data_IF_175546310854
#
_entry.id   IF_175546310854
#
_cell.length_a   1.000
_cell.length_b   1.000
_cell.length_c   1.000
_cell.angle_alpha   90.00
_cell.angle_beta   90.00
_cell.angle_gamma   90.00
#
_symmetry.space_group_name_H-M   'P 1'
#
loop_
_entity.id
_entity.type
_entity.pdbx_description
1 polymer ?
#
# COMPACT_ATOMS: atom_id res chain seq x y z
N UNK A 1 64.66 9.77 6.40
CA UNK A 1 63.75 11.30 6.13
C UNK A 1 62.96 11.40 5.16
N UNK A 2 61.42 10.70 5.06
CA UNK A 2 60.90 11.68 6.20
C UNK A 2 59.26 10.97 5.82
N UNK A 3 58.94 10.34 7.06
CA UNK A 3 57.54 9.81 7.01
C UNK A 3 56.54 10.82 7.19
N UNK A 4 55.47 11.38 5.95
CA UNK A 4 54.70 12.42 5.96
C UNK A 4 53.50 11.77 5.69
N UNK A 5 53.09 11.76 7.22
CA UNK A 5 51.79 11.01 7.97
C UNK A 5 50.63 12.34 7.40
N UNK A 6 49.70 11.80 6.30
CA UNK A 6 48.69 12.62 5.34
C UNK A 6 47.63 11.44 6.18
N UNK A 7 47.45 12.20 7.59
CA UNK A 7 46.19 12.50 8.40
C UNK A 7 45.44 13.21 8.01
N UNK A 8 44.56 12.89 6.92
CA UNK A 8 43.67 13.72 6.70
C UNK A 8 42.39 12.67 6.91
N UNK A 9 41.82 13.74 7.69
CA UNK A 9 39.87 14.07 8.41
C UNK A 9 39.16 13.03 8.05
N UNK A 10 39.34 11.69 8.71
CA UNK A 10 38.12 10.78 8.41
C UNK A 10 36.76 11.18 8.59
N UNK A 11 36.18 12.02 7.66
CA UNK A 11 34.65 12.72 7.16
C UNK A 11 34.00 11.81 7.82
N UNK A 12 33.68 11.93 8.99
CA UNK A 12 32.44 11.27 9.87
C UNK A 12 31.03 10.46 8.80
N UNK A 13 31.79 9.64 9.08
CA UNK A 13 30.52 8.82 8.25
C UNK A 13 29.42 8.47 9.30
N UNK A 14 27.96 8.21 8.95
CA UNK A 14 26.68 8.26 9.62
C UNK A 14 26.11 6.93 9.02
N UNK A 15 26.14 6.26 10.40
CA UNK A 15 24.81 5.12 9.81
C UNK A 15 23.47 5.34 10.42
N UNK A 16 22.42 5.68 9.17
CA UNK A 16 20.84 6.19 9.77
C UNK A 16 20.44 4.68 10.42
N UNK A 17 19.66 5.09 11.50
CA UNK A 17 18.67 3.87 12.07
C UNK A 17 17.10 4.49 11.84
N UNK A 18 16.62 3.98 11.13
CA UNK A 18 14.76 4.48 10.99
C UNK A 18 14.11 3.62 11.90
N UNK A 19 13.25 4.18 12.84
CA UNK A 19 12.35 3.46 13.77
C UNK A 19 12.79 2.20 14.43
N UNK A 20 13.52 2.37 15.05
CA UNK A 20 13.92 1.97 16.31
C UNK A 20 13.85 2.18 17.39
N UNK A 21 13.24 1.11 18.70
CA UNK A 21 13.19 1.56 19.74
C UNK A 21 14.38 1.80 20.82
N UNK A 22 14.35 1.77 22.27
CA UNK A 22 15.59 2.24 23.03
C UNK A 22 16.14 0.83 23.13
N UNK A 23 15.43 -0.31 23.27
CA UNK A 23 16.13 -1.65 23.57
C UNK A 23 16.61 -1.71 22.42
N UNK A 24 16.28 -1.91 20.97
CA UNK A 24 16.95 -2.41 19.87
C UNK A 24 18.24 -0.92 19.35
N UNK A 25 17.74 0.08 19.46
CA UNK A 25 19.07 0.77 19.37
C UNK A 25 20.44 0.71 20.98
N UNK A 26 19.77 0.07 22.24
CA UNK A 26 21.37 -0.39 22.65
C UNK A 26 21.88 -1.79 22.19
N UNK A 27 21.32 -2.42 21.46
CA UNK A 27 22.12 -3.52 21.00
C UNK A 27 22.93 -2.85 19.89
N UNK A 28 22.56 -1.83 19.22
CA UNK A 28 23.41 -1.39 17.94
C UNK A 28 23.99 -0.55 18.57
N UNK A 29 24.46 0.02 19.79
CA UNK A 29 25.24 0.56 20.32
C UNK A 29 26.52 -0.11 20.87
N UNK A 30 26.07 -1.50 21.19
CA UNK A 30 27.08 -2.01 21.32
C UNK A 30 27.72 -2.63 20.30
N UNK A 31 27.58 -2.78 19.15
CA UNK A 31 28.04 -3.18 17.76
C UNK A 31 29.22 -2.39 17.65
N UNK A 32 30.62 -3.24 16.66
CA UNK A 32 31.54 -2.24 16.29
C UNK A 32 31.11 -1.92 14.68
N UNK A 33 31.02 -0.91 14.38
CA UNK A 33 30.73 -0.37 13.18
C UNK A 33 31.60 0.51 12.54
N UNK A 34 32.76 -0.23 12.57
CA UNK A 34 34.31 1.15 12.48
C UNK A 34 34.55 2.17 12.49
N UNK A 35 34.07 2.36 14.08
CA UNK A 35 33.95 3.71 14.49
C UNK A 35 33.12 5.13 13.51
N UNK A 36 32.33 4.42 13.20
CA UNK A 36 30.89 5.15 12.61
C UNK A 36 29.89 5.64 13.38
N UNK A 37 30.02 6.86 13.29
CA UNK A 37 28.44 7.63 14.19
C UNK A 37 27.04 6.45 13.74
N UNK A 38 26.18 6.73 14.77
CA UNK A 38 24.68 6.03 14.20
C UNK A 38 24.06 7.22 14.87
N UNK A 39 22.98 7.49 13.56
CA UNK A 39 22.39 8.51 13.95
C UNK A 39 20.72 8.16 13.65
N UNK A 40 19.69 8.82 14.61
CA UNK A 40 18.68 7.77 14.94
C UNK A 40 17.37 8.81 14.74
N UNK A 41 16.34 8.28 13.92
CA UNK A 41 15.61 8.73 12.91
C UNK A 41 14.30 8.13 13.23
N UNK A 42 12.93 9.01 13.91
CA UNK A 42 11.51 8.83 13.87
C UNK A 42 10.97 7.29 13.16
N UNK A 43 10.97 8.32 11.97
CA UNK A 43 10.84 7.85 10.63
C UNK A 43 11.28 8.45 9.16
N UNK A 44 10.84 7.66 8.39
CA UNK A 44 11.68 7.76 7.06
C UNK A 44 11.41 8.83 6.24
N UNK A 45 10.28 9.82 6.88
CA UNK A 45 10.35 11.32 6.02
C UNK A 45 11.43 12.35 7.16
N UNK A 46 11.43 12.09 8.18
CA UNK A 46 12.61 12.55 9.18
C UNK A 46 14.23 12.53 8.61
N UNK A 47 14.24 11.47 8.12
CA UNK A 47 15.93 10.88 7.58
C UNK A 47 15.41 11.87 6.20
N UNK A 48 14.91 11.43 5.39
CA UNK A 48 14.83 12.30 4.12
C UNK A 48 15.34 13.98 4.54
N UNK A 49 14.33 14.33 5.11
CA UNK A 49 14.68 15.73 5.24
C UNK A 49 15.81 15.86 5.69
N UNK A 50 16.00 15.24 6.64
CA UNK A 50 17.66 15.68 7.47
C UNK A 50 18.51 15.73 6.77
N UNK A 51 19.04 14.43 5.55
CA UNK A 51 19.39 14.00 4.77
C UNK A 51 19.47 15.06 3.34
N UNK A 52 18.58 15.61 3.10
CA UNK A 52 18.19 16.98 2.20
C UNK A 52 19.38 18.41 2.49
N UNK A 53 18.63 18.12 3.78
CA UNK A 53 19.16 19.78 3.87
C UNK A 53 20.08 20.05 4.78
N UNK A 54 20.95 18.71 5.51
CA UNK A 54 22.56 19.01 6.30
C UNK A 54 23.24 18.34 5.45
N UNK A 55 22.97 17.51 4.02
CA UNK A 55 24.27 16.93 3.29
C UNK A 55 24.96 16.07 4.21
N UNK A 56 24.34 15.09 5.17
CA UNK A 56 24.97 14.66 5.67
C UNK A 56 25.45 13.34 5.43
N UNK A 57 26.96 13.23 5.93
CA UNK A 57 27.69 11.90 5.49
C UNK A 57 27.20 10.39 5.25
N UNK A 58 26.04 10.05 5.42
CA UNK A 58 25.11 8.61 5.38
C UNK A 58 25.90 7.56 4.44
N UNK A 59 26.17 6.87 5.51
CA UNK A 59 26.98 5.26 4.40
C UNK A 59 26.03 4.47 4.27
N UNK A 60 25.11 4.58 5.35
CA UNK A 60 24.36 3.26 5.39
C UNK A 60 23.04 3.52 5.89
N UNK A 61 22.31 2.99 5.52
CA UNK A 61 20.47 3.31 6.08
C UNK A 61 20.07 1.59 6.68
N UNK A 62 19.82 1.63 7.93
CA UNK A 62 19.14 0.82 8.66
C UNK A 62 17.83 0.92 9.00
N UNK A 63 16.29 0.49 8.60
CA UNK A 63 15.39 0.45 9.14
C UNK A 63 14.63 -0.74 9.67
N UNK A 64 13.91 -0.05 10.73
CA UNK A 64 13.23 -1.32 11.78
C UNK A 64 11.74 -0.95 10.97
N UNK A 65 11.59 -2.06 10.06
CA UNK A 65 10.32 -1.76 9.30
C UNK A 65 10.03 -2.93 8.18
N UNK A 66 8.47 -3.21 8.13
CA UNK A 66 8.18 -4.34 7.18
C UNK A 66 8.49 -3.70 5.87
N UNK A 67 8.87 -4.68 4.88
CA UNK A 67 9.61 -4.55 3.69
C UNK A 67 8.31 -3.61 3.19
N UNK A 68 6.72 -3.63 2.74
CA UNK A 68 5.92 -3.39 2.28
C UNK A 68 5.27 -1.62 2.70
N UNK A 69 5.59 -1.84 4.19
CA UNK A 69 5.67 -0.50 5.01
C UNK A 69 5.51 0.91 4.55
N UNK A 70 5.70 2.15 4.68
CA UNK A 70 6.09 3.07 4.40
C UNK A 70 7.79 3.33 5.11
N UNK A 71 8.21 2.94 5.69
CA UNK A 71 9.97 3.47 5.50
C UNK A 71 9.97 2.26 5.34
N UNK A 72 9.89 1.20 4.29
CA UNK A 72 10.36 0.13 3.27
C UNK A 72 10.85 0.58 2.14
N UNK A 73 10.26 -0.39 0.96
CA UNK A 73 10.61 -0.19 -0.23
C UNK A 73 10.17 1.14 -0.40
N UNK A 74 8.85 1.88 0.30
CA UNK A 74 8.19 3.28 -0.08
C UNK A 74 9.64 4.94 -0.11
N UNK A 75 10.29 4.08 1.07
CA UNK A 75 11.24 4.98 1.37
C UNK A 75 12.56 5.10 0.16
N UNK A 76 13.13 3.64 0.27
CA UNK A 76 14.06 3.15 -0.90
C UNK A 76 13.88 4.00 -2.03
N UNK A 77 12.68 3.87 -2.79
CA UNK A 77 11.99 4.89 -3.89
C UNK A 77 12.02 5.96 -3.52
N UNK A 78 11.51 6.41 -2.30
CA UNK A 78 11.94 8.26 -1.96
C UNK A 78 13.29 8.65 -2.09
N UNK A 79 14.02 8.03 -1.61
CA UNK A 79 15.36 8.10 -1.65
C UNK A 79 16.23 8.30 -3.08
N UNK A 80 15.60 7.22 -3.63
CA UNK A 80 16.21 7.42 -5.35
C UNK A 80 15.34 8.74 -5.66
N UNK A 81 14.34 8.93 -5.67
CA UNK A 81 13.73 9.98 -6.76
C UNK A 81 14.23 11.16 -6.15
N UNK A 82 14.50 11.18 -4.79
CA UNK A 82 15.06 13.02 -4.58
C UNK A 82 16.66 12.86 -4.99
N UNK A 83 17.28 11.85 -5.29
CA UNK A 83 18.84 12.14 -5.91
C UNK A 83 20.02 11.81 -4.86
N UNK A 84 19.20 11.14 -4.27
CA UNK A 84 20.26 11.17 -2.85
C UNK A 84 21.55 9.84 -2.94
N UNK A 85 22.49 10.06 -3.02
CA UNK A 85 23.64 9.38 -2.32
C UNK A 85 23.15 7.82 -2.33
N UNK A 86 23.70 6.83 -3.47
CA UNK A 86 23.33 5.51 -2.97
C UNK A 86 24.40 4.63 -2.01
N UNK A 87 23.60 4.06 -0.84
CA UNK A 87 23.88 3.98 0.20
C UNK A 87 23.10 2.35 0.12
N UNK A 88 24.09 1.53 0.85
CA UNK A 88 23.55 0.47 1.75
C UNK A 88 21.95 0.75 2.37
N UNK A 89 21.17 -0.04 2.17
CA UNK A 89 19.38 0.16 2.10
C UNK A 89 19.67 -1.47 3.16
N UNK A 90 19.55 -1.54 4.33
CA UNK A 90 18.81 -2.56 4.77
C UNK A 90 17.86 -2.65 6.08
N UNK A 91 17.12 -4.08 5.66
CA UNK A 91 16.04 -3.71 6.59
C UNK A 91 15.63 -4.60 7.46
N UNK A 92 14.82 -4.85 8.63
CA UNK A 92 14.83 -5.38 9.87
C UNK A 92 13.27 -5.05 9.84
N UNK A 93 12.95 -7.01 9.86
CA UNK A 93 11.64 -6.83 9.78
C UNK A 93 11.09 -8.34 11.13
N UNK A 94 9.27 -8.31 11.17
CA UNK A 94 9.44 -9.41 12.29
C UNK A 94 9.16 -10.16 11.71
N UNK A 95 8.35 -10.38 10.21
CA UNK A 95 8.18 -11.55 9.58
C UNK A 95 9.01 -11.50 8.15
N UNK A 96 9.62 -12.60 8.13
CA UNK A 96 10.46 -12.55 6.65
C UNK A 96 9.71 -13.74 5.63
N UNK A 97 9.32 -13.00 4.58
CA UNK A 97 8.87 -14.11 3.67
C UNK A 97 9.70 -13.63 1.84
N UNK A 98 9.81 -15.19 1.75
CA UNK A 98 10.53 -15.31 0.50
C UNK A 98 10.22 -14.32 -0.69
N UNK A 99 8.96 -14.48 -1.01
CA UNK A 99 8.46 -13.37 -1.98
C UNK A 99 9.38 -11.88 -1.65
N UNK A 100 8.72 -11.57 -0.83
CA UNK A 100 8.70 -9.89 -0.23
C UNK A 100 10.43 -9.63 0.10
N UNK A 101 11.34 -10.75 0.14
CA UNK A 101 12.47 -10.72 0.30
C UNK A 101 13.32 -10.58 -1.10
N UNK A 102 12.83 -11.43 -2.25
CA UNK A 102 13.39 -11.33 -3.39
C UNK A 102 12.65 -9.87 -4.00
N UNK A 103 11.71 -9.11 -4.06
CA UNK A 103 11.20 -7.98 -3.80
C UNK A 103 11.75 -6.86 -3.44
N UNK A 104 12.44 -7.02 -2.65
CA UNK A 104 12.89 -6.09 -1.47
C UNK A 104 14.44 -5.78 -2.01
N UNK A 105 15.52 -7.21 -2.45
CA UNK A 105 16.57 -7.12 -2.84
C UNK A 105 16.32 -6.60 -4.57
N UNK A 106 15.52 -6.73 -5.14
CA UNK A 106 15.09 -6.50 -6.61
C UNK A 106 14.96 -5.29 -6.32
N UNK A 107 14.73 -4.52 -5.62
CA UNK A 107 13.79 -2.85 -5.24
C UNK A 107 15.28 -2.07 -5.28
N UNK A 108 16.35 -3.01 -4.74
CA UNK A 108 17.65 -2.34 -4.15
C UNK A 108 17.78 -1.90 -3.05
N UNK A 109 16.81 -2.85 -2.10
CA UNK A 109 17.56 -3.04 -0.71
C UNK A 109 19.15 -3.99 -0.37
N UNK A 110 20.05 -3.66 0.37
CA UNK A 110 21.07 -4.30 0.12
C UNK A 110 21.00 -5.84 1.11
N UNK A 111 20.13 -5.83 1.75
CA UNK A 111 19.90 -6.82 2.51
C UNK A 111 18.76 -7.14 3.88
N UNK A 112 17.96 -7.99 4.09
CA UNK A 112 17.13 -7.94 5.31
C UNK A 112 17.24 -8.84 6.13
N UNK A 113 16.86 -8.72 7.09
CA UNK A 113 17.13 -9.34 8.71
C UNK A 113 15.87 -9.55 9.67
N UNK A 114 15.95 -10.36 10.18
CA UNK A 114 14.81 -11.02 10.42
C UNK A 114 15.12 -10.44 12.39
N UNK A 115 14.31 -10.15 13.05
CA UNK A 115 14.01 -10.22 14.37
C UNK A 115 13.78 -11.74 14.87
N UNK A 116 14.21 -11.73 16.12
CA UNK A 116 15.45 -11.11 16.57
C UNK A 116 16.62 -11.36 16.24
N UNK A 117 17.71 -9.79 16.35
CA UNK A 117 18.62 -10.10 15.70
C UNK A 117 20.22 -10.69 16.13
N UNK A 118 21.06 -11.00 15.40
CA UNK A 118 22.23 -11.78 15.86
C UNK A 118 22.99 -10.82 16.16
N UNK A 119 23.85 -10.08 16.91
CA UNK A 119 24.52 -9.02 16.69
C UNK A 119 26.09 -8.91 15.93
N UNK A 120 26.12 -10.45 16.00
CA UNK A 120 27.45 -10.51 14.99
C UNK A 120 27.02 -10.34 13.54
N UNK A 121 26.11 -11.28 13.05
CA UNK A 121 26.35 -11.09 11.79
C UNK A 121 25.69 -9.70 11.33
N UNK A 122 25.05 -9.20 11.99
CA UNK A 122 24.39 -7.57 11.63
C UNK A 122 25.62 -6.70 11.41
N UNK A 123 26.86 -6.96 12.57
CA UNK A 123 27.66 -6.12 12.15
C UNK A 123 28.62 -6.07 11.50
N UNK A 124 29.30 -7.74 11.61
CA UNK A 124 29.76 -8.30 10.17
C UNK A 124 29.41 -7.82 8.88
N UNK A 125 27.99 -7.84 8.75
CA UNK A 125 27.18 -7.92 7.43
C UNK A 125 27.45 -6.00 6.86
N UNK A 126 26.89 -5.54 7.77
CA UNK A 126 26.31 -4.19 7.54
C UNK A 126 28.15 -3.55 7.27
N UNK A 127 29.27 -3.93 8.28
CA UNK A 127 30.76 -2.81 7.83
C UNK A 127 30.95 -3.47 6.51
N UNK A 128 30.68 -5.32 6.19
CA UNK A 128 30.97 -5.85 5.06
C UNK A 128 30.10 -4.70 3.93
N UNK A 129 29.09 -4.77 3.81
CA UNK A 129 28.15 -3.90 2.97
C UNK A 129 28.59 -2.81 2.29
N UNK A 130 29.00 -1.87 3.43
CA UNK A 130 29.43 -0.08 3.79
C UNK A 130 30.91 -0.45 2.60
N UNK A 131 31.65 -1.01 2.67
CA UNK A 131 33.39 -1.02 2.61
C UNK A 131 33.42 -1.71 1.04
N UNK A 132 32.05 -2.57 0.97
CA UNK A 132 31.85 -2.96 -0.66
C UNK A 132 30.96 -2.45 -1.78
N UNK A 133 29.87 -1.73 -0.94
CA UNK A 133 29.13 -1.35 -2.17
C UNK A 133 29.44 -0.64 -3.16
N UNK A 134 30.38 -0.04 -3.60
CA UNK A 134 30.65 0.62 -5.15
C UNK A 134 30.43 -0.49 -5.84
N UNK A 135 31.34 -1.50 -5.44
CA UNK A 135 31.35 -2.50 -6.16
C UNK A 135 30.14 -3.64 -5.96
N UNK A 136 29.23 -3.65 -5.56
CA UNK A 136 28.49 -4.62 -5.06
C UNK A 136 27.01 -4.11 -5.78
N UNK A 137 26.83 -2.50 -6.18
CA UNK A 137 25.99 -1.72 -6.49
C UNK A 137 25.96 -2.29 -7.92
N UNK A 138 27.38 -2.50 -8.73
CA UNK A 138 27.00 -2.46 -9.60
C UNK A 138 26.53 -3.60 -10.42
N UNK A 139 26.23 -4.82 -9.94
CA UNK A 139 25.91 -6.42 -9.84
C UNK A 139 24.40 -6.29 -9.81
N UNK A 140 23.82 -5.35 -8.41
CA UNK A 140 22.74 -5.27 -8.13
C UNK A 140 21.40 -4.38 -8.98
N UNK A 141 22.53 -4.03 -10.01
CA UNK A 141 21.17 -3.34 -10.84
C UNK A 141 20.20 -3.68 -11.68
N UNK A 142 20.51 -5.20 -12.39
CA UNK A 142 19.68 -6.36 -13.33
C UNK A 142 18.97 -6.85 -12.52
N UNK A 143 18.21 -6.94 -11.41
CA UNK A 143 17.50 -7.97 -10.91
C UNK A 143 16.19 -7.10 -11.01
N UNK A 144 16.00 -5.87 -11.09
CA UNK A 144 14.31 -5.37 -10.83
C UNK A 144 13.36 -6.20 -11.84
N UNK A 145 12.50 -7.14 -11.65
CA UNK A 145 11.14 -7.85 -11.72
C UNK A 145 10.77 -6.98 -12.76
N UNK A 146 11.18 -6.63 -14.04
CA UNK A 146 10.27 -5.93 -15.13
C UNK A 146 8.81 -6.44 -15.21
N UNK A 147 7.89 -5.13 -14.57
CA UNK A 147 6.35 -5.62 -14.45
C UNK A 147 6.27 -5.68 -16.33
N UNK A 148 5.48 -7.00 -15.92
CA UNK A 148 5.01 -7.31 -17.74
C UNK A 148 4.25 -5.78 -17.90
N UNK A 149 4.96 -5.42 -18.96
CA UNK A 149 4.73 -4.38 -20.31
C UNK A 149 3.60 -4.75 -20.62
N UNK A 150 2.40 -3.84 -20.81
CA UNK A 150 0.85 -4.06 -21.35
C UNK A 150 1.44 -4.16 -22.81
N UNK A 151 1.15 -5.36 -23.28
CA UNK A 151 1.38 -5.49 -24.69
C UNK A 151 0.62 -4.41 -25.55
N UNK A 152 1.21 -4.35 -26.91
CA UNK A 152 1.24 -3.07 -27.44
C UNK A 152 -0.21 -3.22 -27.89
N UNK A 153 -0.73 -4.36 -29.17
CA UNK A 153 -2.15 -5.02 -28.75
C UNK A 153 -3.13 -4.47 -28.07
N UNK A 154 -2.96 -4.96 -26.63
CA UNK A 154 -3.81 -4.62 -25.83
C UNK A 154 -4.28 -2.52 -25.54
N UNK A 155 -2.57 -2.29 -25.27
CA UNK A 155 -3.20 -1.02 -25.27
C UNK A 155 -3.75 0.26 -26.56
N UNK A 156 -3.51 -0.80 -28.09
CA UNK A 156 -4.05 -0.27 -28.91
C UNK A 156 -5.88 -0.72 -28.63
N UNK A 157 -6.18 -1.76 -28.33
CA UNK A 157 -7.25 -2.05 -28.71
C UNK A 157 -8.02 -1.44 -27.09
N UNK A 158 -7.56 -1.16 -26.04
CA UNK A 158 -7.54 -0.15 -24.99
C UNK A 158 -8.38 0.89 -25.24
N UNK A 159 -7.34 2.02 -25.94
CA UNK A 159 -7.83 3.34 -26.98
C UNK A 159 -8.70 3.41 -27.67
N UNK A 160 -8.81 2.51 -28.67
CA UNK A 160 -10.41 2.35 -29.71
C UNK A 160 -10.91 2.14 -28.97
N UNK A 161 -11.16 0.61 -27.96
CA UNK A 161 -12.45 0.56 -27.45
C UNK A 161 -13.18 1.88 -26.57
N UNK A 162 -12.08 2.11 -25.70
CA UNK A 162 -12.45 3.47 -24.63
C UNK A 162 -13.00 5.02 -25.48
N UNK A 163 -11.95 4.56 -26.51
CA UNK A 163 -12.23 6.31 -27.19
C UNK A 163 -14.03 5.77 -27.97
N UNK A 164 -14.16 4.77 -28.25
CA UNK A 164 -15.13 4.82 -29.19
C UNK A 164 -16.70 4.81 -28.32
N UNK A 165 -16.11 3.98 -27.09
CA UNK A 165 -17.28 4.33 -25.84
C UNK A 165 -17.38 5.45 -25.85
N UNK A 166 -16.41 6.27 -25.42
CA UNK A 166 -16.64 7.53 -24.44
C UNK A 166 -17.30 8.71 -25.45
N UNK A 167 -17.12 8.48 -26.77
CA UNK A 167 -18.14 9.33 -28.04
C UNK A 167 -19.19 9.00 -28.61
N UNK A 168 -19.71 7.43 -28.13
CA UNK A 168 -21.04 6.79 -28.43
C UNK A 168 -21.27 7.31 -26.88
N UNK A 169 -21.23 7.17 -25.70
CA UNK A 169 -21.95 7.83 -24.59
C UNK A 169 -22.05 9.06 -24.37
N UNK A 170 -21.12 9.58 -25.16
CA UNK A 170 -21.01 11.49 -25.13
C UNK A 170 -22.31 11.74 -24.86
N UNK A 171 -23.90 11.82 -25.17
CA UNK A 171 -24.87 12.60 -25.04
C UNK A 171 -25.32 11.95 -24.01
N UNK A 172 -25.18 10.67 -23.09
CA UNK A 172 -25.62 10.27 -21.99
C UNK A 172 -24.88 11.14 -21.10
N UNK A 173 -23.61 11.03 -20.96
CA UNK A 173 -22.37 11.78 -20.37
C UNK A 173 -23.30 13.11 -20.07
N UNK A 174 -23.37 14.13 -20.70
CA UNK A 174 -24.21 15.05 -21.08
C UNK A 174 -25.95 15.30 -19.92
N UNK A 175 -26.17 14.44 -20.46
CA UNK A 175 -27.48 13.94 -19.72
C UNK A 175 -27.44 13.98 -18.13
N UNK A 176 -26.78 13.15 -17.84
CA UNK A 176 -26.30 12.53 -16.60
C UNK A 176 -25.63 14.05 -15.67
N UNK A 177 -24.66 14.65 -16.40
CA UNK A 177 -23.76 16.00 -16.24
C UNK A 177 -24.73 16.71 -15.45
N UNK A 178 -26.30 17.44 -16.32
CA UNK A 178 -26.73 17.96 -16.27
C UNK A 178 -27.86 17.87 -14.93
N UNK A 179 -28.35 16.11 -14.81
CA UNK A 179 -29.20 15.76 -13.88
C UNK A 179 -28.60 15.93 -12.19
N UNK A 180 -27.15 15.86 -12.62
CA UNK A 180 -26.20 16.16 -11.26
C UNK A 180 -26.17 17.15 -10.69
N UNK A 181 -26.36 18.08 -12.14
CA UNK A 181 -25.71 19.48 -11.51
C UNK A 181 -27.39 20.01 -10.76
N UNK A 182 -28.44 19.87 -11.35
CA UNK A 182 -29.74 20.29 -11.18
C UNK A 182 -30.22 19.68 -9.73
N UNK A 183 -29.57 18.79 -9.59
CA UNK A 183 -30.27 18.11 -7.97
C UNK A 183 -29.33 18.56 -6.93
N UNK A 184 -27.93 18.82 -7.14
CA UNK A 184 -26.91 19.04 -6.34
C UNK A 184 -26.08 20.41 -6.93
N UNK A 185 -25.39 21.34 -6.14
CA UNK A 185 -24.28 22.32 -6.33
C UNK A 185 -22.68 21.68 -6.64
N UNK A 186 -22.02 21.88 -6.95
CA UNK A 186 -20.53 21.43 -7.42
C UNK A 186 -20.33 21.03 -8.67
N UNK A 187 -19.07 20.16 -8.76
CA UNK A 187 -18.73 19.64 -9.63
C UNK A 187 -19.43 18.27 -9.92
N UNK A 188 -20.00 17.69 -11.07
CA UNK A 188 -20.83 16.71 -11.42
C UNK A 188 -20.09 15.44 -11.57
N UNK A 189 -18.78 15.82 -11.77
CA UNK A 189 -17.16 14.50 -11.35
C UNK A 189 -16.46 14.50 -9.95
N UNK A 190 -16.17 13.56 -9.59
CA UNK A 190 -15.27 13.22 -8.59
C UNK A 190 -14.25 12.41 -8.58
N UNK A 191 -12.96 12.17 -7.75
CA UNK A 191 -12.27 11.31 -8.40
C UNK A 191 -11.67 10.32 -7.32
N UNK A 192 -11.30 9.58 -6.91
CA UNK A 192 -11.12 9.17 -5.35
C UNK A 192 -8.98 8.50 -5.92
N UNK A 193 -8.63 8.18 -4.69
CA UNK A 193 -7.14 7.68 -4.98
C UNK A 193 -7.64 6.21 -5.06
N UNK A 194 -6.78 5.33 -6.04
CA UNK A 194 -7.19 4.02 -5.90
C UNK A 194 -5.24 3.58 -6.21
N UNK A 195 -5.08 2.53 -5.69
CA UNK A 195 -3.54 1.72 -5.91
C UNK A 195 -3.87 0.57 -7.06
N UNK A 196 -3.07 1.00 -8.29
CA UNK A 196 -3.20 -0.12 -9.41
C UNK A 196 -1.76 -0.82 -10.04
N UNK A 197 -1.49 -0.79 -10.63
CA UNK A 197 -0.26 -1.85 -11.62
C UNK A 197 0.92 -1.26 -10.94
N UNK A 198 1.75 -1.92 -10.70
CA UNK A 198 2.85 -1.64 -9.83
C UNK A 198 2.78 -1.22 -8.28
N UNK A 199 1.92 -1.30 -7.76
CA UNK A 199 1.31 -0.21 -6.77
C UNK A 199 1.28 1.26 -6.92
N UNK A 200 1.07 1.65 -8.59
CA UNK A 200 1.03 2.96 -8.14
C UNK A 200 -0.35 3.81 -8.14
N UNK A 201 -0.25 4.84 -7.26
CA UNK A 201 -1.63 5.76 -6.72
C UNK A 201 -1.67 6.44 -8.21
N UNK A 202 -2.71 6.11 -8.40
CA UNK A 202 -3.76 7.31 -9.49
C UNK A 202 -5.47 7.59 -8.81
N UNK A 203 -5.78 8.68 -9.86
CA UNK A 203 -6.81 9.39 -9.58
C UNK A 203 -7.86 8.37 -10.30
N UNK A 204 -8.86 7.80 -9.81
CA UNK A 204 -10.08 6.96 -10.37
C UNK A 204 -11.55 7.92 -10.14
N UNK A 205 -11.34 8.32 -11.53
CA UNK A 205 -12.63 9.19 -11.86
C UNK A 205 -14.12 8.70 -12.12
N UNK A 206 -15.16 9.03 -11.45
CA UNK A 206 -16.75 8.35 -11.35
C UNK A 206 -17.23 9.72 -11.26
N UNK A 207 -18.46 9.58 -11.56
CA UNK A 207 -19.42 10.72 -11.41
C UNK A 207 -20.43 10.80 -10.24
N UNK A 208 -20.19 12.06 -9.50
CA UNK A 208 -20.72 12.18 -8.43
C UNK A 208 -21.89 11.74 -8.09
N UNK A 209 -22.25 11.22 -6.89
CA UNK A 209 -23.38 10.22 -6.28
C UNK A 209 -23.62 10.42 -5.41
N UNK A 210 -23.17 11.74 -4.24
CA UNK A 210 -23.10 11.87 -3.30
C UNK A 210 -23.18 13.62 -3.07
N UNK A 211 -23.72 13.96 -2.22
CA UNK A 211 -23.77 15.49 -1.91
C UNK A 211 -22.50 15.98 -1.44
N UNK A 212 -21.85 17.22 -1.61
CA UNK A 212 -20.54 17.88 -1.26
C UNK A 212 -20.48 17.67 -0.14
N UNK A 213 -21.53 17.75 1.30
CA UNK A 213 -20.79 17.75 1.82
C UNK A 213 -21.15 16.22 3.39
N UNK A 214 -20.95 15.37 2.12
CA UNK A 214 -21.46 14.08 2.67
C UNK A 214 -19.79 13.46 3.96
N UNK A 215 -18.69 14.12 3.56
CA UNK A 215 -17.60 13.33 3.93
C UNK A 215 -17.81 13.82 5.57
N UNK A 216 -18.42 14.85 5.69
CA UNK A 216 -18.43 15.25 7.04
C UNK A 216 -19.67 14.79 7.80
N UNK A 217 -20.48 13.87 7.09
CA UNK A 217 -20.80 13.02 7.98
C UNK A 217 -20.93 11.73 8.10
N UNK A 218 -19.36 11.34 7.75
CA UNK A 218 -19.08 10.17 7.88
C UNK A 218 -18.69 9.48 8.99
N UNK A 219 -18.18 10.23 10.52
CA UNK A 219 -18.13 9.73 11.65
C UNK A 219 -19.66 9.57 12.29
N UNK A 220 -20.59 10.54 11.73
CA UNK A 220 -22.01 10.02 12.32
C UNK A 220 -22.88 8.66 11.92
N UNK A 221 -21.76 8.52 10.46
CA UNK A 221 -22.93 7.27 10.11
C UNK A 221 -22.14 6.06 10.48
N UNK A 222 -21.09 5.84 11.26
CA UNK A 222 -19.91 4.83 11.53
C UNK A 222 -20.69 3.39 11.86
N UNK A 223 -22.26 3.74 12.43
CA UNK A 223 -22.94 2.42 13.33
C UNK A 223 -23.90 2.26 12.03
N UNK A 224 -23.59 2.33 11.22
CA UNK A 224 -24.22 1.39 9.53
C UNK A 224 -23.70 1.06 9.29
N UNK A 225 -22.16 0.03 9.41
CA UNK A 225 -21.51 -0.36 8.54
C UNK A 225 -22.08 -1.61 8.70
N UNK A 226 -22.10 -2.42 7.03
CA UNK A 226 -23.07 -3.72 7.25
C UNK A 226 -22.05 -4.89 7.45
N UNK A 227 -21.05 -4.36 8.07
CA UNK A 227 -19.35 -6.01 8.14
C UNK A 227 -19.53 -5.44 9.71
N UNK A 228 -20.21 -4.39 10.53
CA UNK A 228 -20.04 -4.74 12.06
C UNK A 228 -20.62 -6.36 12.96
N UNK A 229 -20.92 -7.27 11.74
CA UNK A 229 -21.51 -8.40 12.38
C UNK A 229 -20.42 -9.12 12.92
N UNK A 230 -20.19 -8.89 13.88
CA UNK A 230 -19.54 -10.10 15.33
C UNK A 230 -18.89 -9.43 16.12
N UNK A 231 -19.27 -7.75 16.25
CA UNK A 231 -19.15 -6.98 17.54
C UNK A 231 -20.55 -7.08 18.50
N UNK A 232 -20.73 -8.14 19.18
CA UNK A 232 -21.54 -9.05 19.77
C UNK A 232 -21.00 -8.71 21.66
N UNK A 233 -19.90 -7.71 21.55
CA UNK A 233 -19.84 -7.10 23.10
C UNK A 233 -20.12 -5.60 22.70
N UNK A 234 -21.09 -4.87 23.38
CA UNK A 234 -21.26 -3.49 23.22
C UNK A 234 -20.12 -2.89 23.58
N UNK A 235 -19.92 -1.75 23.00
CA UNK A 235 -18.54 -1.24 22.98
C UNK A 235 -18.64 -0.64 24.83
N UNK A 236 -18.21 -0.93 25.63
CA UNK A 236 -18.51 -0.29 27.42
C UNK A 236 -17.30 0.77 27.05
N UNK A 237 -18.44 1.74 26.67
CA UNK A 237 -17.75 3.42 26.81
C UNK A 237 -16.93 2.83 28.57
N UNK A 238 -15.57 3.19 28.67
CA UNK A 238 -15.05 3.09 29.58
C UNK A 238 -13.38 4.31 29.17
N UNK A 239 -14.32 5.48 29.79
CA UNK A 239 -13.60 6.64 30.18
C UNK A 239 -12.36 6.51 31.11
N UNK A 240 -11.27 7.10 31.05
CA UNK A 240 -10.37 7.36 32.01
C UNK A 240 -10.18 6.06 33.07
N UNK A 241 -8.71 5.31 32.77
CA UNK A 241 -8.08 4.78 34.14
C UNK A 241 -6.72 4.00 33.20
N UNK A 242 -5.83 4.52 33.79
CA UNK A 242 -4.48 3.81 33.48
C UNK A 242 -4.64 2.64 34.37
N UNK A 243 -4.44 1.52 33.20
CA UNK A 243 -4.87 0.03 33.87
C UNK A 243 -3.81 -0.85 33.49
N UNK A 244 -3.47 -1.20 34.94
CA UNK A 244 -2.12 -1.65 34.95
C UNK A 244 -2.66 -3.09 35.05
N UNK A 245 -2.99 -3.23 33.92
CA UNK A 245 -2.77 -4.79 33.70
C UNK A 245 -1.53 -5.27 32.23
N UNK A 246 -0.84 -6.26 32.77
CA UNK A 246 -0.11 -7.31 31.60
C UNK A 246 -1.15 -8.04 30.86
N UNK A 247 -0.83 -8.06 29.53
CA UNK A 247 -1.59 -9.11 28.78
C UNK A 247 -0.76 -10.25 29.04
N UNK A 248 -1.19 -11.69 28.47
CA UNK A 248 -1.00 -12.51 29.08
C UNK A 248 0.22 -13.53 28.40
N UNK A 249 0.66 -12.76 27.16
CA UNK A 249 2.29 -12.81 27.28
C UNK A 249 3.16 -11.75 27.96
N UNK A 250 2.79 -11.04 28.94
CA UNK A 250 3.68 -10.18 29.26
C UNK A 250 3.44 -10.70 31.34
N UNK A 251 2.69 -11.31 31.33
CA UNK A 251 2.38 -11.31 32.89
C UNK A 251 3.54 -12.39 33.06
N UNK A 252 4.23 -13.38 32.12
CA UNK A 252 5.25 -14.12 32.52
C UNK A 252 6.62 -13.36 32.84
N UNK A 253 6.56 -12.07 32.69
CA UNK A 253 7.72 -11.02 32.62
C UNK A 253 7.63 -10.27 34.38
N UNK A 254 6.64 -9.75 34.44
CA UNK A 254 6.11 -8.99 35.49
C UNK A 254 6.21 -7.61 34.84
N UNK A 255 6.41 -7.38 33.68
CA UNK A 255 6.07 -5.83 33.40
C UNK A 255 5.52 -5.65 31.99
N UNK A 256 5.06 -5.06 31.20
CA UNK A 256 5.09 -4.66 29.83
C UNK A 256 6.66 -4.65 29.10
N UNK A 257 6.48 -5.62 28.11
CA UNK A 257 7.81 -5.63 27.10
C UNK A 257 7.26 -4.70 25.84
N UNK A 258 6.47 -4.13 25.44
CA UNK A 258 6.59 -3.85 24.57
C UNK A 258 4.98 -2.34 24.79
N UNK A 259 5.59 -1.40 25.87
CA UNK A 259 4.88 -0.37 25.57
C UNK A 259 4.86 0.73 24.86
N UNK A 260 3.48 1.19 24.26
CA UNK A 260 3.38 2.19 22.99
C UNK A 260 2.92 3.35 24.58
N UNK A 261 3.71 4.71 23.89
CA UNK A 261 3.76 5.81 24.92
C UNK A 261 2.86 7.31 24.06
N UNK A 262 1.43 7.11 24.35
CA UNK A 262 0.96 8.91 23.92
C UNK A 262 0.32 9.65 25.21
N UNK A 263 0.58 10.88 24.79
CA UNK A 263 0.24 12.39 25.90
C UNK A 263 0.05 11.50 27.35
N UNK A 264 1.14 11.06 27.69
CA UNK A 264 1.10 10.34 29.23
C UNK A 264 0.31 8.97 29.46
N UNK A 265 0.20 8.61 28.59
CA UNK A 265 -0.49 7.39 28.37
C UNK A 265 0.18 5.69 28.14
N UNK A 266 0.61 4.51 28.88
CA UNK A 266 1.52 3.95 28.38
C UNK A 266 0.24 2.62 28.04
N UNK A 267 0.06 2.01 27.11
CA UNK A 267 -0.89 1.20 26.12
C UNK A 267 0.49 -0.12 26.57
N UNK A 268 0.31 -1.29 26.28
CA UNK A 268 0.90 -2.57 25.81
C UNK A 268 0.67 -2.49 24.26
N UNK A 269 1.61 -2.82 23.47
CA UNK A 269 1.46 -2.80 21.94
C UNK A 269 0.45 -4.24 21.44
N UNK A 270 0.77 -5.42 22.55
CA UNK A 270 -0.04 -6.15 21.58
C UNK A 270 -1.57 -6.34 21.92
N UNK A 271 -1.68 -5.62 23.25
CA UNK A 271 -3.12 -4.70 23.12
C UNK A 271 -3.72 -3.62 22.78
N UNK A 272 -2.62 -2.96 22.06
CA UNK A 272 -3.18 -2.21 21.02
C UNK A 272 -3.14 -3.07 19.57
N UNK A 273 -2.72 -3.83 19.49
CA UNK A 273 -2.48 -4.71 18.00
C UNK A 273 -4.51 -5.42 18.24
N UNK A 274 -4.33 -6.12 18.73
CA UNK A 274 -5.39 -6.90 19.72
C UNK A 274 -6.87 -5.85 19.67
N UNK A 275 -6.71 -4.72 20.52
CA UNK A 275 -7.95 -3.95 20.43
C UNK A 275 -8.00 -2.98 19.53
N UNK A 276 -6.81 -2.81 18.46
CA UNK A 276 -7.13 -2.24 16.95
C UNK A 276 -7.35 -3.26 15.38
N UNK A 277 -7.15 -4.52 16.20
CA UNK A 277 -7.81 -5.62 15.11
C UNK A 277 -9.19 -5.97 15.64
N UNK A 278 -9.47 -5.73 16.58
CA UNK A 278 -11.31 -6.04 17.15
C UNK A 278 -11.86 -4.53 17.07
N UNK A 279 -11.14 -3.40 16.88
CA UNK A 279 -12.13 -2.03 16.68
C UNK A 279 -11.64 -1.77 15.29
N UNK A 280 -10.82 -2.66 14.58
CA UNK A 280 -10.91 -2.29 13.02
C UNK A 280 -11.75 -3.46 12.96
N UNK A 281 -13.37 -3.15 13.21
CA UNK A 281 -14.49 -3.52 12.33
C UNK A 281 -14.37 -3.40 11.00
N UNK A 282 -14.30 -4.77 10.31
CA UNK A 282 -14.47 -5.04 8.91
C UNK A 282 -13.83 -4.01 7.94
N UNK A 283 -12.74 -4.41 7.37
CA UNK A 283 -11.79 -3.68 6.65
C UNK A 283 -13.14 -3.20 5.51
N UNK A 284 -14.06 -3.21 5.05
CA UNK A 284 -14.96 -2.91 3.98
C UNK A 284 -15.69 -1.83 4.99
N UNK A 285 -15.86 -1.10 4.10
CA UNK A 285 -17.02 0.56 5.27
C UNK A 285 -18.84 0.14 3.84
N UNK A 286 -19.19 -0.44 4.11
CA UNK A 286 -20.55 -0.17 3.15
C UNK A 286 -21.98 -0.48 3.89
N UNK A 287 -22.65 0.59 3.79
CA UNK A 287 -23.80 1.28 4.14
C UNK A 287 -24.99 0.67 3.27
N UNK A 288 -25.50 -0.21 3.40
CA UNK A 288 -27.13 -0.39 2.33
C UNK A 288 -27.97 0.72 1.84
N UNK A 289 -28.30 1.64 2.71
CA UNK A 289 -29.06 2.49 2.10
C UNK A 289 -28.24 3.98 2.74
N UNK A 290 -27.23 4.45 2.14
CA UNK A 290 -26.31 5.55 2.76
C UNK A 290 -27.24 6.90 2.42
N UNK A 291 -27.37 7.52 3.16
CA UNK A 291 -28.53 8.63 3.36
C UNK A 291 -27.50 9.88 2.89
N UNK A 292 -26.14 9.72 2.70
CA UNK A 292 -25.74 10.84 1.76
C UNK A 292 -25.42 10.77 0.44
N UNK A 293 -26.37 9.98 -0.31
CA UNK A 293 -26.03 9.26 -1.80
C UNK A 293 -27.91 10.12 -2.07
N UNK A 294 -27.45 11.33 -3.52
CA UNK A 294 -28.98 11.61 -4.39
C UNK A 294 -29.62 10.82 -4.65
N UNK A 295 -30.79 11.34 -5.20
CA UNK A 295 -31.88 10.34 -5.98
C UNK A 295 -31.13 10.17 -7.20
N UNK A 296 -30.70 11.36 -8.02
CA UNK A 296 -29.93 10.92 -9.10
C UNK A 296 -28.76 9.97 -9.13
N UNK A 297 -27.69 10.57 -7.80
CA UNK A 297 -26.42 9.09 -7.36
C UNK A 297 -26.97 7.94 -7.03
N UNK A 298 -28.34 7.19 -6.29
CA UNK A 298 -28.91 6.13 -5.86
C UNK A 298 -28.94 5.73 -7.57
N UNK A 299 -29.75 6.01 -8.68
CA UNK A 299 -29.85 6.02 -9.86
C UNK A 299 -28.68 5.27 -10.83
N UNK A 300 -27.45 6.83 -10.49
CA UNK A 300 -26.52 6.36 -11.59
C UNK A 300 -25.56 5.41 -10.47
N UNK A 301 -25.21 4.94 -9.68
CA UNK A 301 -25.14 3.70 -8.58
C UNK A 301 -25.82 2.30 -9.53
N UNK A 302 -27.03 1.62 -8.99
CA UNK A 302 -27.65 1.10 -9.26
C UNK A 302 -27.54 0.18 -10.88
N UNK A 303 -27.05 1.89 -11.79
CA UNK A 303 -27.25 1.11 -12.76
C UNK A 303 -25.45 1.54 -13.49
N UNK A 304 -24.99 1.40 -12.70
CA UNK A 304 -22.90 1.25 -12.60
C UNK A 304 -22.64 2.61 -13.78
N UNK A 305 -23.55 3.41 -13.57
CA UNK A 305 -23.50 4.76 -14.60
C UNK A 305 -22.39 5.85 -14.02
N UNK A 306 -22.13 5.76 -12.64
CA UNK A 306 -21.27 6.21 -12.10
C UNK A 306 -19.84 6.20 -11.77
N UNK A 307 -19.54 4.66 -13.01
CA UNK A 307 -18.27 4.31 -13.38
C UNK A 307 -17.30 4.55 -14.52
N UNK A 308 -18.52 5.18 -15.26
CA UNK A 308 -18.47 5.12 -16.70
C UNK A 308 -16.92 6.34 -17.37
N UNK A 309 -16.28 6.94 -16.26
CA UNK A 309 -15.63 8.06 -16.18
C UNK A 309 -14.60 7.50 -15.95
N UNK A 310 -14.31 6.26 -15.80
CA UNK A 310 -13.26 5.46 -15.72
C UNK A 310 -13.02 5.07 -17.19
N UNK A 311 -13.13 5.34 -18.29
CA UNK A 311 -12.95 5.07 -19.68
C UNK A 311 -11.58 6.27 -19.72
N UNK A 312 -11.90 7.04 -18.97
CA UNK A 312 -10.77 8.27 -19.12
C UNK A 312 -9.55 8.09 -18.81
N UNK A 313 -9.56 7.23 -17.88
CA UNK A 313 -8.37 6.80 -16.81
C UNK A 313 -7.95 5.71 -17.58
N UNK A 314 -8.22 5.10 -18.59
CA UNK A 314 -8.43 3.81 -19.69
C UNK A 314 -7.40 4.79 -21.17
N UNK A 315 -7.91 6.04 -21.43
CA UNK A 315 -7.01 7.13 -22.13
C UNK A 315 -6.03 7.23 -21.35
N UNK A 316 -6.00 7.74 -20.65
CA UNK A 316 -4.32 8.14 -20.29
C UNK A 316 -3.78 7.23 -19.73
N UNK A 317 -4.10 6.18 -19.51
CA UNK A 317 -2.79 4.91 -19.24
C UNK A 317 -3.29 4.43 -17.57
N UNK A 318 -3.63 4.61 -17.25
CA UNK A 318 -3.69 4.58 -15.07
C UNK A 318 -4.69 3.23 -15.30
N UNK A 319 -5.54 2.93 -16.40
CA UNK A 319 -6.49 1.39 -16.39
C UNK A 319 -6.27 1.50 -17.30
N UNK A 320 -6.85 -0.66 -17.81
CA UNK A 320 -6.82 -1.24 -19.23
C UNK A 320 -8.46 -1.50 -19.09
N UNK A 321 -9.13 -1.92 -20.18
CA UNK A 321 -10.27 -2.33 -20.11
C UNK A 321 -10.40 -3.99 -19.52
N UNK A 322 -9.72 -4.72 -19.54
CA UNK A 322 -9.21 -5.92 -18.91
C UNK A 322 -8.23 -5.98 -17.63
N UNK A 323 -8.50 -6.01 -17.01
CA UNK A 323 -7.16 -6.14 -15.69
C UNK A 323 -8.01 -6.24 -14.32
N UNK A 324 -7.00 -6.29 -13.11
CA UNK A 324 -7.13 -6.30 -11.97
C UNK A 324 -7.93 -5.15 -11.47
N UNK A 325 -9.39 -5.02 -10.43
CA UNK A 325 -9.60 -3.85 -10.15
C UNK A 325 -8.98 -3.10 -8.80
N UNK A 326 -8.89 -1.71 -9.16
CA UNK A 326 -8.19 -1.05 -8.14
C UNK A 326 -8.47 -0.87 -6.93
N UNK A 327 -7.86 -1.09 -6.29
CA UNK A 327 -7.93 -0.95 -4.70
C UNK A 327 -8.15 1.00 -3.92
N UNK A 328 -9.00 0.80 -3.09
CA UNK A 328 -8.89 2.31 -2.64
C UNK A 328 -7.31 2.04 -1.27
N UNK A 329 -6.23 3.26 -1.19
CA UNK A 329 -5.35 2.91 -0.14
C UNK A 329 -5.80 2.24 0.96
N UNK A 330 -6.82 2.47 1.93
CA UNK A 330 -6.96 1.46 2.80
C UNK A 330 -6.88 0.18 2.55
N UNK A 331 -7.52 -0.39 1.82
CA UNK A 331 -7.62 -2.01 1.26
C UNK A 331 -6.06 -2.40 0.98
N UNK A 332 -5.54 -1.93 -0.23
CA UNK A 332 -4.14 -2.07 -0.27
C UNK A 332 -3.10 -1.99 0.24
N UNK A 333 -3.28 -1.40 1.78
CA UNK A 333 -2.30 -1.61 2.75
C UNK A 333 -2.45 -2.41 3.53
N UNK A 334 -4.08 -3.19 3.61
CA UNK A 334 -4.23 -4.27 4.31
C UNK A 334 -3.99 -5.64 2.76
N UNK A 335 -3.52 -5.34 1.84
CA UNK A 335 -2.85 -6.05 0.79
C UNK A 335 -1.23 -6.43 0.51
N UNK A 336 -1.00 -6.09 1.85
CA UNK A 336 0.71 -6.24 1.85
C UNK A 336 1.38 -7.38 1.90
N UNK A 337 0.79 -8.74 2.30
CA UNK A 337 1.01 -10.08 2.25
C UNK A 337 1.42 -10.72 1.30
N UNK A 338 2.10 -11.37 0.99
CA UNK A 338 2.99 -12.22 -0.03
C UNK A 338 1.50 -13.09 -0.78
N UNK A 339 0.32 -13.64 0.00
CA UNK A 339 -0.21 -14.33 -0.80
C UNK A 339 -0.86 -13.21 -1.62
N UNK A 340 -1.26 -11.85 -1.59
CA UNK A 340 -1.68 -10.98 -2.09
C UNK A 340 -1.36 -9.68 -3.06
N UNK A 341 -0.07 -9.34 -2.91
CA UNK A 341 0.57 -8.56 -3.07
C UNK A 341 0.60 -8.85 -5.15
N UNK A 342 1.22 -9.97 -5.10
CA UNK A 342 1.10 -10.59 -6.85
C UNK A 342 0.06 -9.43 -7.55
N UNK A 343 -0.96 -9.30 -7.12
CA UNK A 343 -2.15 -8.95 -8.28
C UNK A 343 -2.32 -7.60 -9.06
N UNK A 344 -1.15 -7.11 -7.44
CA UNK A 344 -0.60 -5.68 -8.31
C UNK A 344 0.21 -5.39 -9.44
N UNK A 345 0.96 -6.96 -10.28
CA UNK A 345 2.05 -6.99 -11.31
C UNK A 345 1.26 -7.10 -12.50
N UNK A 346 -0.48 -7.30 -12.38
CA UNK A 346 -1.23 -6.96 -13.72
C UNK A 346 -1.66 -5.41 -14.33
N UNK A 347 -2.32 -5.81 -15.18
CA UNK A 347 -2.84 -4.05 -15.23
C UNK A 347 -3.82 -3.79 -14.55
N UNK A 348 -4.01 -2.64 -13.71
CA UNK A 348 -5.41 -2.02 -13.61
C UNK A 348 -6.56 -2.05 -14.43
N UNK A 349 -7.61 -2.55 -14.28
CA UNK A 349 -8.84 -2.58 -15.22
C UNK A 349 -10.72 -2.80 -14.65
N UNK A 350 -11.36 -1.96 -15.45
CA UNK A 350 -12.80 -2.04 -15.63
C UNK A 350 -13.29 -3.28 -15.33
N UNK A 351 -13.21 -4.37 -16.07
CA UNK A 351 -13.39 -5.40 -15.55
C UNK A 351 -12.48 -6.59 -15.55
N UNK A 352 -12.56 -7.80 -14.70
CA UNK A 352 -11.58 -8.85 -14.82
C UNK A 352 -11.67 -10.41 -14.22
N UNK A 353 -10.86 -11.02 -14.20
CA UNK A 353 -10.84 -12.55 -14.24
C UNK A 353 -11.92 -12.52 -13.21
N UNK A 354 -12.16 -11.74 -11.54
CA UNK A 354 -13.14 -12.48 -10.69
C UNK A 354 -14.35 -11.75 -11.20
N UNK A 355 -14.27 -11.15 -11.65
CA UNK A 355 -16.05 -10.34 -11.64
C UNK A 355 -16.61 -11.03 -12.97
N UNK A 356 -15.67 -11.19 -13.84
CA UNK A 356 -16.23 -12.23 -14.80
C UNK A 356 -16.87 -13.71 -14.13
N UNK A 357 -15.66 -14.54 -13.48
CA UNK A 357 -16.14 -16.08 -12.00
C UNK A 357 -17.40 -15.65 -11.82
N UNK A 358 -17.36 -14.36 -10.44
CA UNK A 358 -18.65 -14.10 -9.81
C UNK A 358 -19.61 -14.48 -10.26
N UNK A 359 -20.04 -13.91 -11.33
CA UNK A 359 -21.33 -14.09 -12.33
C UNK A 359 -21.75 -14.76 -12.93
N UNK A 360 -20.73 -15.86 -12.38
CA UNK A 360 -20.66 -17.43 -13.44
C UNK A 360 -21.39 -18.93 -11.85
N UNK A 361 -20.98 -17.90 -10.76
CA UNK A 361 -20.50 -19.11 -9.33
C UNK A 361 -21.10 -18.29 -8.06
N UNK A 362 -21.98 -16.86 -8.30
CA UNK A 362 -23.04 -16.89 -7.18
C UNK A 362 -21.69 -15.86 -6.35
N UNK A 363 -21.83 -16.61 -4.77
CA UNK A 363 -21.41 -15.92 -3.91
C UNK A 363 -19.73 -16.62 -3.48
N UNK A 364 -18.86 -15.56 -3.72
CA UNK A 364 -17.64 -15.34 -3.45
C UNK A 364 -16.96 -15.15 -2.49
N UNK A 365 -15.90 -15.49 -1.84
CA UNK A 365 -15.14 -15.48 -0.60
C UNK A 365 -13.97 -14.19 -1.12
N UNK A 366 -13.65 -13.37 -0.09
CA UNK A 366 -12.73 -12.30 -0.32
C UNK A 366 -11.21 -13.03 -1.09
N UNK A 367 -11.21 -14.31 0.09
CA UNK A 367 -9.82 -14.89 -0.33
C UNK A 367 -9.77 -15.44 -2.24
N UNK A 368 -10.95 -16.16 -2.56
CA UNK A 368 -11.32 -16.73 -4.11
C UNK A 368 -11.34 -15.41 -4.58
N UNK A 369 -11.17 -13.81 -4.68
CA UNK A 369 -11.51 -13.05 -5.31
C UNK A 369 -10.39 -12.49 -5.37
N UNK A 370 -9.27 -12.47 -4.29
CA UNK A 370 -7.73 -12.34 -4.58
C UNK A 370 -6.92 -13.42 -5.30
N UNK A 371 -7.41 -14.77 -5.02
CA UNK A 371 -6.53 -15.70 -5.81
C UNK A 371 -6.59 -15.55 -6.99
N UNK A 372 -7.79 -15.59 -7.82
CA UNK A 372 -8.64 -15.04 -9.24
C UNK A 372 -8.02 -14.01 -9.82
N UNK A 373 -7.51 -12.51 -8.73
CA UNK A 373 -6.77 -11.78 -9.19
C UNK A 373 -4.89 -12.10 -9.30
N UNK A 374 -4.55 -12.83 -8.94
CA UNK A 374 -3.23 -13.17 -8.84
C UNK A 374 -3.07 -14.40 -9.98
N UNK A 375 -3.93 -15.20 -10.07
CA UNK A 375 -4.05 -15.91 -11.21
C UNK A 375 -4.14 -15.09 -12.50
N UNK A 376 -4.98 -14.03 -12.95
CA UNK A 376 -5.04 -13.51 -14.11
C UNK A 376 -3.35 -12.58 -14.23
N UNK A 377 -3.14 -12.02 -12.97
CA UNK A 377 -1.38 -11.50 -12.80
C UNK A 377 -0.51 -12.25 -13.59
N UNK A 378 -0.90 -13.74 -13.43
CA UNK A 378 0.67 -14.54 -14.29
C UNK A 378 0.16 -14.70 -15.27
N UNK A 379 -1.22 -14.88 -15.89
CA UNK A 379 -1.07 -15.65 -17.24
C UNK A 379 -2.20 -14.44 -17.68
N UNK A 380 -2.15 -13.36 -18.11
CA UNK A 380 -2.50 -12.28 -18.74
C UNK A 380 -1.72 -12.28 -20.10
N UNK A 381 -2.90 -11.79 -21.44
CA UNK A 381 -2.77 -11.99 -22.31
C UNK A 381 -3.70 -11.34 -23.02
N UNK A 382 -3.35 -10.40 -24.38
CA UNK A 382 -4.11 -10.08 -24.98
C UNK A 382 -5.49 -11.07 -25.14
N UNK A 383 -4.96 -12.24 -26.02
CA UNK A 383 -6.09 -13.39 -26.00
C UNK A 383 -7.11 -13.69 -24.81
N UNK A 384 -6.17 -13.69 -23.65
CA UNK A 384 -7.06 -14.16 -22.71
C UNK A 384 -8.03 -12.55 -22.60
N UNK A 385 -7.69 -11.65 -22.65
CA UNK A 385 -8.48 -10.54 -22.47
C UNK A 385 -9.76 -10.67 -23.43
N UNK A 386 -9.70 -10.89 -24.55
CA UNK A 386 -10.63 -10.94 -25.32
C UNK A 386 -11.59 -12.07 -24.88
N UNK A 387 -10.63 -13.50 -24.55
CA UNK A 387 -11.73 -14.32 -24.21
C UNK A 387 -12.66 -13.93 -22.49
N UNK A 388 -12.26 -13.08 -22.14
CA UNK A 388 -12.65 -12.53 -20.76
C UNK A 388 -14.10 -11.31 -21.14
N UNK A 389 -13.62 -10.60 -22.08
CA UNK A 389 -14.92 -9.40 -22.67
C UNK A 389 -15.86 -10.56 -23.29
N UNK A 390 -15.61 -11.60 -24.34
CA UNK A 390 -16.80 -12.32 -24.57
C UNK A 390 -17.85 -13.33 -23.72
N UNK A 391 -16.57 -13.64 -22.75
CA UNK A 391 -17.61 -14.43 -21.23
C UNK A 391 -18.29 -13.20 -20.41
N UNK A 392 -18.21 -12.11 -20.87
CA UNK A 392 -18.51 -10.68 -19.84
C UNK A 392 -20.49 -10.37 -20.72
N UNK A 393 -20.08 -10.30 -22.13
CA UNK A 393 -21.24 -10.08 -22.49
C UNK A 393 -22.82 -10.79 -22.26
N UNK A 394 -22.72 -12.06 -22.25
CA UNK A 394 -23.44 -12.90 -21.90
C UNK A 394 -24.58 -12.69 -20.40
N UNK A 395 -23.11 -12.43 -19.11
CA UNK A 395 -23.64 -12.02 -18.78
C UNK A 395 -23.79 -10.79 -18.07
N UNK A 396 -24.01 -10.17 -19.00
CA UNK A 396 -24.79 -8.44 -18.59
C UNK A 396 -26.28 -8.84 -18.79
N UNK A 397 -26.57 -9.68 -19.46
CA UNK A 397 -28.00 -9.70 -19.97
C UNK A 397 -28.58 -10.83 -19.21
N UNK A 398 -27.75 -11.43 -18.64
CA UNK A 398 -28.58 -12.22 -17.39
C UNK A 398 -28.75 -11.06 -15.91
N UNK A 399 -29.90 -10.67 -16.00
CA UNK A 399 -30.60 -10.11 -14.30
C UNK A 399 -30.55 -10.82 -13.66
N UNK A 400 -29.67 -11.21 -12.34
CA UNK A 400 -29.59 -11.59 -11.44
C UNK A 400 -30.76 -10.69 -10.45
N UNK A 401 -31.89 -10.78 -9.86
CA UNK A 401 -33.36 -10.53 -9.62
C UNK A 401 -32.30 -9.86 -7.98
N UNK A 402 -32.21 -8.85 -8.08
CA UNK A 402 -31.43 -7.87 -6.07
C UNK A 402 -32.42 -8.54 -5.17
#
# INVERSE_FOLDING_TARGET
MSITNTSSIESKQIIALVGFDDTAIAIFKTLNFNGRELALYGNGIELVSAWQNQQLPICAVICNSEIMAPSGLALVEALKNKGLPPVPFLLIVNHLNRNLVKLALASGVADVFRLPLISENIEVRVNFLIENWSSLRGSLQNTTPKLKKIETSKRIFDLVFAGGALLMLSPLFLIIYLWIRLESKGPAFYYSLRVGTGYRVFRFYKFRSMYVNADQRVKDLQHLNQYNIDSGNEPKETETAAHQFLCDACQSYGKCQYPLYADKVSWCEKDFRYSKQNAAGSAFFKIKNDPRITKVGKFIRNTSIDELPQLWNVIIGDMSIVGNRPLPLYEAEKLTTDKYVLRFSAPAGITGLWQVEKRGKGEMSEDERLMLDNTYAQNHSFKNDIKLILRTIPALLQKEDV
#
